data_IF_172451912966
#
_entry.id   IF_172451912966
#
_cell.length_a   1.000
_cell.length_b   1.000
_cell.length_c   1.000
_cell.angle_alpha   90.00
_cell.angle_beta   90.00
_cell.angle_gamma   90.00
#
_symmetry.space_group_name_H-M   'P 1'
#
loop_
_entity.id
_entity.type
_entity.pdbx_description
1 polymer ?
#
# COMPACT_ATOMS: atom_id res chain seq x y z
N UNK A 1 -15.09 -26.69 13.70
CA UNK A 1 -14.13 -25.98 12.78
C UNK A 1 -14.06 -24.65 12.99
N UNK A 2 -13.13 -24.03 13.85
CA UNK A 2 -13.83 -22.23 14.55
C UNK A 2 -13.40 -21.39 13.93
N UNK A 3 -13.91 -20.14 14.08
CA UNK A 3 -13.01 -18.89 13.76
C UNK A 3 -12.55 -18.23 12.25
N UNK A 4 -13.80 -17.82 11.29
CA UNK A 4 -13.49 -17.13 10.69
C UNK A 4 -13.28 -15.60 11.04
N UNK A 5 -12.09 -15.00 10.63
CA UNK A 5 -12.22 -13.32 11.09
C UNK A 5 -12.14 -12.75 9.65
N UNK A 6 -13.06 -11.83 9.98
CA UNK A 6 -13.21 -10.71 8.46
C UNK A 6 -12.49 -10.60 7.71
N UNK A 7 -11.33 -10.26 8.16
CA UNK A 7 -9.90 -9.81 7.62
C UNK A 7 -8.82 -10.63 8.32
N UNK A 8 -7.46 -10.18 6.87
CA UNK A 8 -6.17 -10.64 7.73
C UNK A 8 -5.72 -9.46 8.14
N UNK A 9 -5.18 -9.38 9.80
CA UNK A 9 -4.38 -8.07 10.14
C UNK A 9 -3.00 -8.67 9.61
N UNK A 10 -2.83 -7.54 9.07
CA UNK A 10 -1.22 -7.62 8.47
C UNK A 10 -0.29 -6.73 8.59
N UNK A 11 1.09 -6.55 10.02
CA UNK A 11 1.69 -5.53 9.81
C UNK A 11 3.07 -5.59 9.25
N UNK A 12 3.54 -4.47 8.68
CA UNK A 12 4.94 -4.66 7.81
C UNK A 12 5.07 -3.27 8.22
N UNK A 13 6.50 -3.46 8.46
CA UNK A 13 7.72 -2.93 8.53
C UNK A 13 8.66 -1.99 7.35
N UNK A 14 7.87 -1.04 6.75
CA UNK A 14 7.99 -0.47 5.19
C UNK A 14 9.03 1.02 4.81
N UNK A 15 9.75 1.05 6.13
CA UNK A 15 10.46 2.39 5.91
C UNK A 15 11.70 2.42 4.86
N UNK A 16 11.69 3.40 4.02
CA UNK A 16 12.55 3.30 2.68
C UNK A 16 12.14 2.04 2.03
N UNK A 17 11.48 1.19 2.01
CA UNK A 17 10.98 0.52 0.66
C UNK A 17 9.75 1.35 -0.19
N UNK A 18 9.35 0.65 -1.02
CA UNK A 18 9.15 0.90 -2.25
C UNK A 18 7.96 0.57 -2.41
N UNK A 19 6.67 1.20 -2.07
CA UNK A 19 5.40 0.59 -2.23
C UNK A 19 4.36 1.34 -3.51
N UNK A 20 3.76 0.02 -4.34
CA UNK A 20 3.05 0.91 -5.74
C UNK A 20 1.83 1.53 -4.90
N UNK A 21 1.33 2.46 -5.54
CA UNK A 21 -0.17 3.11 -5.40
C UNK A 21 -0.99 2.90 -6.80
N UNK A 22 -1.72 2.34 -7.28
CA UNK A 22 -2.04 2.18 -8.24
C UNK A 22 -3.51 2.79 -7.96
N UNK A 23 -3.81 3.94 -8.75
CA UNK A 23 -5.39 4.27 -9.04
C UNK A 23 -4.74 5.97 -8.96
N UNK A 24 -6.05 6.59 -9.19
CA UNK A 24 -5.82 9.02 -8.88
C UNK A 24 -7.42 8.64 -8.24
N UNK A 25 -7.43 10.02 -8.13
CA UNK A 25 -7.99 10.97 -7.29
C UNK A 25 -7.82 11.12 -5.74
N UNK A 26 -8.98 11.33 -5.38
CA UNK A 26 -8.69 11.30 -3.61
C UNK A 26 -8.68 10.38 -3.01
N UNK A 27 -9.17 8.91 -3.32
CA UNK A 27 -8.64 7.76 -2.82
C UNK A 27 -6.64 7.05 -2.78
N UNK A 28 -6.80 7.46 -4.15
CA UNK A 28 -5.26 7.19 -4.26
C UNK A 28 -4.28 8.02 -3.20
N UNK A 29 -4.74 9.30 -3.09
CA UNK A 29 -4.36 10.68 -2.66
C UNK A 29 -4.03 10.16 -1.20
N UNK A 30 -4.68 9.61 -0.57
CA UNK A 30 -5.43 8.87 0.68
C UNK A 30 -4.04 7.70 1.54
N UNK A 31 -4.17 7.15 0.04
CA UNK A 31 -3.35 5.83 0.36
C UNK A 31 -1.60 6.27 0.08
N UNK A 32 -1.41 6.94 -0.96
CA UNK A 32 0.08 8.09 -0.83
C UNK A 32 0.43 8.46 0.59
N UNK A 33 -0.41 9.06 1.03
CA UNK A 33 -0.32 10.19 2.08
C UNK A 33 0.17 8.91 3.30
N UNK A 34 -0.83 7.54 3.24
CA UNK A 34 -0.78 6.92 4.45
C UNK A 34 0.72 6.01 4.03
N UNK A 35 1.13 5.52 3.00
CA UNK A 35 2.61 5.40 2.35
C UNK A 35 3.84 6.12 2.94
N UNK A 36 3.83 7.30 2.67
CA UNK A 36 4.48 8.33 3.26
C UNK A 36 5.01 8.52 4.79
N UNK A 37 4.00 8.54 5.34
CA UNK A 37 3.72 8.18 6.36
C UNK A 37 3.97 7.29 7.23
N UNK A 38 4.14 6.30 6.96
CA UNK A 38 4.59 4.91 7.19
C UNK A 38 6.46 5.23 6.52
N UNK A 39 6.93 5.96 6.81
CA UNK A 39 8.36 6.12 6.25
C UNK A 39 8.73 5.33 4.43
N UNK A 40 7.62 5.18 4.33
CA UNK A 40 8.01 4.38 2.45
C UNK A 40 7.51 5.30 1.48
N UNK A 41 8.09 5.03 0.81
CA UNK A 41 8.13 5.85 -0.87
C UNK A 41 6.70 5.20 -1.67
N UNK A 42 6.09 6.15 -2.21
CA UNK A 42 4.68 6.07 -3.01
C UNK A 42 5.34 6.14 -4.17
N UNK A 43 4.91 4.75 -5.43
CA UNK A 43 5.49 4.91 -6.15
C UNK A 43 4.47 4.53 -7.34
N UNK A 44 4.82 4.72 -8.45
CA UNK A 44 3.64 3.92 -9.80
C UNK A 44 4.32 2.55 -10.02
N UNK A 45 3.52 2.07 -10.98
CA UNK A 45 4.08 1.02 -11.49
C UNK A 45 5.38 0.86 -11.86
N UNK A 46 5.77 1.60 -13.56
CA UNK A 46 6.91 1.33 -13.85
C UNK A 46 7.95 1.92 -12.98
N UNK A 47 7.86 1.87 -11.92
CA UNK A 47 8.92 2.47 -10.55
C UNK A 47 9.00 1.15 -10.22
N UNK A 48 8.05 0.06 -9.71
CA UNK A 48 7.94 -0.76 -8.64
C UNK A 48 8.90 -2.12 -8.59
N UNK A 49 10.68 -1.63 -9.18
CA UNK A 49 11.24 -2.62 -8.98
C UNK A 49 11.73 -2.55 -7.53
N UNK A 50 11.78 -3.99 -6.81
CA UNK A 50 11.29 -4.44 -5.62
C UNK A 50 10.53 -4.42 -4.83
N UNK A 51 9.24 -3.65 -5.11
CA UNK A 51 8.26 -3.48 -4.49
C UNK A 51 7.48 -4.70 -3.56
N UNK A 52 6.93 -5.08 -3.02
CA UNK A 52 6.98 -6.48 -2.30
C UNK A 52 5.43 -6.45 -2.40
N UNK A 53 4.71 -4.64 -1.78
CA UNK A 53 3.09 -4.40 -1.45
C UNK A 53 2.54 -3.04 -2.93
N UNK A 54 1.71 -3.64 -2.82
CA UNK A 54 0.37 -2.61 -3.44
C UNK A 54 -0.51 -1.94 -2.68
N UNK A 55 -0.90 -1.27 -2.59
CA UNK A 55 -2.57 -0.24 -2.76
C UNK A 55 -2.92 -0.09 -4.21
N UNK A 56 -4.43 -0.79 -4.15
CA UNK A 56 -4.87 -0.28 -5.49
C UNK A 56 -5.94 0.16 -4.93
N UNK A 57 -6.10 1.38 -5.68
CA UNK A 57 -7.34 2.25 -5.32
C UNK A 57 -8.05 2.68 -6.31
N UNK A 58 -8.62 1.82 -6.55
CA UNK A 58 -9.68 1.58 -7.84
C UNK A 58 -11.52 2.08 -6.89
N UNK A 59 -12.18 2.93 -7.31
CA UNK A 59 -13.49 3.74 -7.55
C UNK A 59 -14.40 2.23 -7.48
#
# INVERSE_FOLDING_TARGET
MTGRIASLPLFHQVSGCRIVVVGDGPMADAKRRLVARAGAIPCGEAEAHHAQIAFVALE
#
